data_IF_049021484571
#
_entry.id   IF_049021484571
#
_cell.length_a   1.000
_cell.length_b   1.000
_cell.length_c   1.000
_cell.angle_alpha   90.00
_cell.angle_beta   90.00
_cell.angle_gamma   90.00
#
_symmetry.space_group_name_H-M   'P 1'
#
loop_
_entity.id
_entity.type
_entity.pdbx_description
1 polymer ?
#
# COMPACT_ATOMS: atom_id res chain seq x y z
N UNK A 1 22.28 -29.39 -16.53
CA UNK A 1 22.25 -27.54 -16.69
C UNK A 1 21.37 -26.77 -17.10
N UNK A 2 21.23 -26.66 -18.48
CA UNK A 2 20.21 -26.07 -18.75
C UNK A 2 18.65 -25.95 -18.48
N UNK A 3 18.36 -27.20 -18.06
CA UNK A 3 16.57 -26.83 -17.13
C UNK A 3 16.90 -26.47 -16.18
N UNK A 4 17.69 -26.03 -15.14
CA UNK A 4 18.02 -25.31 -14.33
C UNK A 4 17.81 -23.62 -14.04
N UNK A 5 18.66 -23.21 -15.16
CA UNK A 5 18.63 -22.24 -15.65
C UNK A 5 17.04 -21.81 -16.11
N UNK A 6 16.61 -21.99 -17.05
CA UNK A 6 14.98 -21.99 -17.79
C UNK A 6 14.72 -21.69 -16.45
N UNK A 7 14.08 -22.78 -15.33
CA UNK A 7 13.22 -22.50 -14.28
C UNK A 7 13.67 -21.53 -13.66
N UNK A 8 14.83 -21.12 -13.34
CA UNK A 8 14.92 -19.75 -12.61
C UNK A 8 14.71 -18.86 -13.16
N UNK A 9 15.22 -18.69 -14.45
CA UNK A 9 14.36 -17.39 -15.32
C UNK A 9 13.06 -16.98 -15.84
N UNK A 10 11.99 -18.40 -15.30
CA UNK A 10 10.66 -18.38 -15.23
C UNK A 10 10.37 -17.56 -14.08
N UNK A 11 11.12 -18.32 -12.55
CA UNK A 11 10.72 -17.41 -11.72
C UNK A 11 10.92 -16.37 -11.38
N UNK A 12 12.00 -15.87 -11.98
CA UNK A 12 12.24 -14.83 -11.79
C UNK A 12 11.39 -13.08 -12.37
N UNK A 13 10.89 -14.03 -13.72
CA UNK A 13 9.78 -13.43 -14.23
C UNK A 13 8.59 -13.22 -14.06
N UNK A 14 8.20 -14.58 -13.06
CA UNK A 14 6.85 -14.36 -12.35
C UNK A 14 7.07 -13.49 -10.88
N UNK A 15 8.41 -13.40 -10.41
CA UNK A 15 8.33 -12.44 -9.07
C UNK A 15 8.57 -11.03 -9.52
N UNK A 16 8.93 -10.83 -10.77
CA UNK A 16 8.92 -9.21 -10.89
C UNK A 16 7.62 -8.79 -11.90
N UNK A 17 7.02 -9.79 -12.31
CA UNK A 17 5.36 -9.38 -12.65
C UNK A 17 4.24 -9.40 -11.59
N UNK A 18 4.88 -9.70 -10.10
CA UNK A 18 4.12 -9.31 -8.65
C UNK A 18 4.55 -8.15 -8.80
N UNK A 19 5.46 -7.45 -8.85
CA UNK A 19 6.22 -6.54 -8.30
C UNK A 19 5.72 -4.98 -8.99
N UNK A 20 5.10 -5.11 -10.29
CA UNK A 20 4.44 -4.42 -11.06
C UNK A 20 2.92 -3.58 -11.14
N UNK A 21 2.20 -4.56 -9.97
CA UNK A 21 0.71 -4.08 -9.56
C UNK A 21 0.47 -3.51 -8.77
N UNK A 22 1.89 -2.68 -7.89
CA UNK A 22 1.83 -2.21 -6.51
C UNK A 22 1.99 -0.73 -6.72
N UNK A 23 2.59 -0.15 -8.19
CA UNK A 23 3.19 1.13 -7.99
C UNK A 23 2.08 2.12 -8.31
N UNK A 24 0.96 2.10 -7.79
CA UNK A 24 -0.39 3.03 -7.16
C UNK A 24 0.30 4.44 -6.43
N UNK A 25 0.45 5.35 -7.59
CA UNK A 25 0.87 6.89 -6.72
C UNK A 25 0.67 6.48 -5.43
N UNK A 26 1.54 6.74 -3.92
CA UNK A 26 1.20 6.89 -3.21
C UNK A 26 0.89 8.54 -2.50
N UNK A 27 -0.40 8.77 -2.75
CA UNK A 27 -0.51 10.06 -2.33
C UNK A 27 -0.47 10.15 -0.74
N UNK A 28 0.49 11.12 -0.24
CA UNK A 28 0.65 11.02 1.42
C UNK A 28 -0.22 11.23 2.12
N UNK A 29 -0.88 11.48 2.79
CA UNK A 29 -1.70 11.59 3.88
C UNK A 29 -1.15 11.72 4.96
N UNK A 30 -1.88 12.96 6.05
CA UNK A 30 -1.22 12.86 7.70
C UNK A 30 -2.69 12.86 8.06
N UNK A 31 -2.99 12.14 8.92
CA UNK A 31 -4.19 12.20 10.28
C UNK A 31 -3.85 13.36 11.18
N UNK A 32 -5.16 14.16 11.17
CA UNK A 32 -5.30 15.49 11.81
C UNK A 32 -6.33 14.96 12.93
N UNK A 33 -7.38 14.72 12.56
CA UNK A 33 -8.31 13.91 14.00
C UNK A 33 -8.52 12.44 13.25
N UNK A 34 -9.45 12.08 14.65
CA UNK A 34 -10.11 10.62 14.75
C UNK A 34 -11.15 10.74 15.67
N UNK A 35 -12.33 10.95 15.08
CA UNK A 35 -13.25 11.31 15.53
C UNK A 35 -14.10 10.14 15.37
N UNK A 36 -14.64 9.64 16.63
CA UNK A 36 -14.89 7.72 16.39
C UNK A 36 -14.59 6.82 14.95
N UNK A 37 -15.33 7.02 14.58
CA UNK A 37 -14.77 5.66 13.47
C UNK A 37 -14.96 6.73 11.95
N UNK A 38 -14.51 8.12 12.42
CA UNK A 38 -14.57 8.94 11.45
C UNK A 38 -13.08 9.34 11.57
N UNK A 39 -12.07 9.58 10.51
CA UNK A 39 -10.67 9.98 10.30
C UNK A 39 -10.67 11.21 9.62
N UNK A 40 -9.99 12.14 9.91
CA UNK A 40 -10.04 13.29 8.84
C UNK A 40 -8.07 13.73 8.37
N UNK A 41 -8.42 13.39 7.15
CA UNK A 41 -6.35 13.45 6.58
C UNK A 41 -6.57 14.40 5.93
N UNK A 42 -5.19 15.16 5.59
CA UNK A 42 -4.49 16.24 4.86
C UNK A 42 -3.69 15.41 3.80
N UNK A 43 -4.17 14.78 2.32
CA UNK A 43 -3.68 14.36 1.76
C UNK A 43 -2.56 15.28 0.64
N UNK A 44 -1.30 15.46 0.26
CA UNK A 44 -0.55 16.12 -0.91
C UNK A 44 -1.38 15.40 -2.34
N UNK A 45 -1.91 15.92 -2.77
CA UNK A 45 -2.50 15.57 -4.15
C UNK A 45 -3.81 15.23 -4.17
N UNK A 46 -4.59 15.63 -3.09
CA UNK A 46 -6.20 14.82 -3.10
C UNK A 46 -6.86 15.07 -4.62
N UNK A 47 -6.83 16.09 -5.50
CA UNK A 47 -6.91 16.37 -6.70
C UNK A 47 -6.67 14.90 -7.74
N UNK A 48 -6.01 13.92 -6.98
CA UNK A 48 -6.05 12.56 -7.78
C UNK A 48 -7.25 11.54 -7.19
N UNK A 49 -7.82 11.94 -5.95
CA UNK A 49 -8.88 11.13 -5.18
C UNK A 49 -10.40 11.40 -6.17
N UNK A 50 -11.12 10.48 -5.99
CA UNK A 50 -12.62 10.79 -5.82
C UNK A 50 -13.00 10.21 -5.10
N UNK A 51 -14.35 10.95 -4.39
CA UNK A 51 -15.83 10.50 -4.05
C UNK A 51 -15.74 9.40 -4.05
N UNK A 52 -15.70 8.15 -3.08
CA UNK A 52 -16.19 6.97 -3.02
C UNK A 52 -15.01 6.03 -3.27
N UNK A 53 -13.53 6.53 -3.39
CA UNK A 53 -12.72 5.52 -3.52
C UNK A 53 -12.28 4.85 -2.36
N UNK A 54 -12.06 3.71 -2.79
CA UNK A 54 -11.50 2.59 -1.73
C UNK A 54 -10.39 2.56 -1.20
N UNK A 55 -9.89 3.75 -0.08
CA UNK A 55 -8.37 3.57 0.43
C UNK A 55 -7.99 2.66 1.65
N UNK A 56 -7.22 1.67 0.86
CA UNK A 56 -6.75 0.69 2.16
C UNK A 56 -5.70 1.73 3.45
N UNK A 57 -6.16 1.55 4.51
CA UNK A 57 -5.44 1.70 5.43
C UNK A 57 -4.36 1.33 5.91
N UNK A 58 -3.35 1.10 5.91
CA UNK A 58 -2.71 -0.16 6.63
C UNK A 58 -1.69 1.01 8.06
N UNK A 59 -2.12 0.85 9.33
CA UNK A 59 -1.79 1.58 10.25
C UNK A 59 -0.16 0.27 10.41
N UNK A 60 0.76 1.02 11.00
CA UNK A 60 2.02 0.70 11.45
C UNK A 60 1.85 -0.30 12.39
N UNK A 61 2.14 -1.90 12.39
CA UNK A 61 2.14 -2.71 13.32
C UNK A 61 2.99 -2.73 14.43
N UNK A 62 2.41 -1.65 14.79
CA UNK A 62 3.03 -0.91 16.52
C UNK A 62 2.24 -2.29 17.52
N UNK A 63 4.23 -2.50 18.05
CA UNK A 63 3.79 -3.38 19.42
C UNK A 63 3.27 -2.51 20.42
N UNK A 64 2.31 -2.79 21.47
CA UNK A 64 1.77 -1.39 22.12
C UNK A 64 -0.07 -1.12 21.69
N UNK A 65 -0.40 -2.31 22.07
CA UNK A 65 -2.29 -1.77 22.79
C UNK A 65 -1.91 -0.87 23.79
N UNK A 66 -1.67 0.17 24.07
CA UNK A 66 -1.55 0.64 25.38
C UNK A 66 -2.34 1.89 25.48
N UNK A 67 -3.19 2.37 25.48
CA UNK A 67 -4.04 3.64 26.30
C UNK A 67 -5.63 3.77 25.48
N UNK A 68 -6.13 3.28 26.63
CA UNK A 68 -8.15 3.36 26.88
C UNK A 68 -8.80 2.73 26.32
#
# INVERSE_FOLDING_TARGET
>A
MKKRIVTAALALVFALSMAGVSMAAKVNCTVKSVEGDTVTMTCEGADKMKADDKVKVTTAKGGGVEGC
#
